data_IF_324196875623
#
_entry.id   IF_324196875623
#
_cell.length_a   1.000
_cell.length_b   1.000
_cell.length_c   1.000
_cell.angle_alpha   90.00
_cell.angle_beta   90.00
_cell.angle_gamma   90.00
#
_symmetry.space_group_name_H-M   'P 1'
#
loop_
_entity.id
_entity.type
_entity.pdbx_description
1 polymer ?
#
# COMPACT_ATOMS: atom_id res chain seq x y z
N UNK A 1 6.60 -15.92 6.87
CA UNK A 1 5.41 -15.07 6.13
C UNK A 1 5.67 -14.07 4.74
N UNK A 2 7.07 -14.66 4.17
CA UNK A 2 7.57 -13.73 2.82
C UNK A 2 6.55 -14.16 1.97
N UNK A 3 5.79 -14.79 1.48
CA UNK A 3 5.09 -15.03 0.54
C UNK A 3 3.37 -13.85 0.48
N UNK A 4 3.13 -14.23 1.69
CA UNK A 4 1.68 -14.01 2.12
C UNK A 4 1.50 -12.70 2.12
N UNK A 5 2.29 -11.38 2.66
CA UNK A 5 2.13 -10.12 2.85
C UNK A 5 2.27 -9.02 1.28
N UNK A 6 3.63 -10.15 0.45
CA UNK A 6 3.74 -9.51 -0.67
C UNK A 6 2.73 -9.94 -1.78
N UNK A 7 2.30 -10.76 -1.42
CA UNK A 7 0.93 -11.49 -2.71
C UNK A 7 -0.59 -10.56 -2.10
N UNK A 8 -0.73 -10.43 -1.18
CA UNK A 8 -2.01 -9.45 -0.69
C UNK A 8 -1.70 -7.90 -1.27
N UNK A 9 -0.61 -7.51 -0.60
CA UNK A 9 -0.46 -6.26 -0.97
C UNK A 9 -0.12 -5.42 -2.46
N UNK A 10 0.55 -6.92 -3.55
CA UNK A 10 0.74 -6.98 -4.91
C UNK A 10 -0.48 -6.67 -5.57
N UNK A 11 -2.08 -7.31 -5.01
CA UNK A 11 -3.44 -7.73 -5.15
C UNK A 11 -3.81 -6.74 -5.00
N UNK A 12 -3.70 -6.10 -3.65
CA UNK A 12 -4.48 -4.61 -3.46
C UNK A 12 -4.29 -3.30 -4.18
N UNK A 13 -2.78 -3.80 -4.43
CA UNK A 13 -2.21 -2.65 -5.31
C UNK A 13 -2.20 -2.54 -6.24
N UNK A 14 -2.10 -3.44 -7.23
CA UNK A 14 -3.18 -3.56 -8.61
C UNK A 14 -4.38 -3.75 -8.83
N UNK A 15 -4.57 -3.74 -8.02
CA UNK A 15 -6.53 -3.37 -7.85
C UNK A 15 -7.26 -2.13 -7.93
N UNK A 16 -6.83 -1.22 -7.20
CA UNK A 16 -6.34 -0.20 -6.86
C UNK A 16 -6.11 0.93 -8.28
N UNK A 17 -5.18 0.31 -8.49
CA UNK A 17 -4.45 1.18 -9.79
C UNK A 17 -4.98 0.67 -10.94
N UNK A 18 -5.90 -0.30 -11.60
CA UNK A 18 -6.68 -1.04 -12.49
C UNK A 18 -7.96 -0.13 -12.39
N UNK A 19 -8.75 0.23 -10.57
CA UNK A 19 -9.75 0.60 -10.78
C UNK A 19 -9.63 1.87 -10.21
N UNK A 20 -8.43 2.55 -10.59
CA UNK A 20 -8.49 4.27 -10.57
C UNK A 20 -9.27 4.57 -11.98
N UNK A 21 -9.02 3.88 -12.95
CA UNK A 21 -9.41 4.27 -14.71
C UNK A 21 -11.08 4.20 -14.58
N UNK A 22 -11.82 3.92 -13.60
CA UNK A 22 -13.22 3.35 -13.61
C UNK A 22 -13.44 4.25 -12.23
N UNK A 23 -13.11 4.41 -10.80
CA UNK A 23 -13.43 5.44 -10.00
C UNK A 23 -13.17 6.78 -9.86
N UNK A 24 -11.99 7.02 -10.53
CA UNK A 24 -11.66 8.59 -10.74
C UNK A 24 -10.69 8.51 -9.16
N UNK A 25 -10.86 8.50 -8.37
CA UNK A 25 -10.86 8.38 -6.89
C UNK A 25 -9.52 8.95 -6.00
N UNK A 26 -9.34 9.79 -5.90
CA UNK A 26 -7.80 9.93 -5.22
C UNK A 26 -7.44 9.08 -4.26
N UNK A 27 -8.22 8.53 -3.44
CA UNK A 27 -7.93 7.19 -2.47
C UNK A 27 -7.34 6.03 -3.31
N UNK A 28 -7.69 5.72 -4.17
CA UNK A 28 -6.61 4.58 -5.27
C UNK A 28 -5.49 5.19 -6.03
N UNK A 29 -5.69 6.18 -6.50
CA UNK A 29 -4.21 6.89 -6.75
C UNK A 29 -2.98 7.01 -5.80
N UNK A 30 -2.97 7.03 -4.70
CA UNK A 30 -2.38 7.03 -3.49
C UNK A 30 -2.34 5.78 -2.47
N UNK A 31 -3.22 5.00 -2.36
CA UNK A 31 -3.23 3.83 -2.02
C UNK A 31 -2.91 2.49 -2.70
N UNK A 32 -2.86 2.83 -4.03
CA UNK A 32 -2.26 1.73 -4.90
C UNK A 32 -0.64 1.92 -5.12
N UNK A 33 0.07 2.79 -5.72
CA UNK A 33 1.40 2.99 -5.50
C UNK A 33 1.78 2.98 -3.85
N UNK A 34 1.10 2.60 -2.70
CA UNK A 34 1.69 3.01 -1.35
C UNK A 34 1.42 1.30 -1.12
N UNK A 35 0.32 0.48 -1.56
CA UNK A 35 0.74 -0.97 -1.61
C UNK A 35 1.87 -2.03 -1.95
N UNK A 36 1.92 -1.42 -3.31
CA UNK A 36 2.49 -1.94 -3.74
C UNK A 36 4.27 -1.80 -3.66
N UNK A 37 4.45 -0.45 -2.94
CA UNK A 37 5.75 -0.15 -2.38
C UNK A 37 5.73 -1.06 -1.14
N UNK A 38 5.00 -0.92 0.12
CA UNK A 38 5.15 -1.99 0.84
C UNK A 38 4.72 -3.42 0.42
N UNK A 39 4.57 -3.96 -0.73
CA UNK A 39 4.31 -5.44 -1.38
C UNK A 39 6.32 -5.73 -1.26
N UNK A 40 7.00 -4.83 -2.08
CA UNK A 40 8.41 -4.43 -2.52
C UNK A 40 9.23 -4.97 -1.04
N UNK A 41 9.17 -4.11 -0.28
CA UNK A 41 9.73 -3.91 1.30
C UNK A 41 9.41 -4.99 1.92
N UNK A 42 8.35 -5.56 1.62
CA UNK A 42 7.73 -6.84 2.27
C UNK A 42 8.72 -8.10 1.62
N UNK A 43 9.05 -8.32 0.22
CA UNK A 43 9.34 -9.25 -0.71
C UNK A 43 10.72 -9.17 -0.07
N UNK A 44 11.62 -7.81 -0.27
CA UNK A 44 13.32 -7.90 0.37
C UNK A 44 13.52 -8.47 1.87
N UNK A 45 12.67 -7.79 2.77
CA UNK A 45 12.79 -8.20 4.02
C UNK A 45 12.67 -9.79 4.63
N UNK A 46 11.46 -10.71 3.00
CA UNK A 46 10.79 -11.88 2.77
C UNK A 46 12.32 -12.80 3.03
N UNK A 47 12.71 -12.25 1.66
CA UNK A 47 14.23 -12.86 1.05
C UNK A 47 15.42 -12.65 1.96
N UNK A 48 15.48 -12.06 2.92
CA UNK A 48 16.82 -11.46 3.75
C UNK A 48 17.50 -10.63 3.09
N UNK A 49 17.09 -10.22 1.92
CA UNK A 49 17.64 -9.19 0.94
C UNK A 49 18.15 -8.15 1.80
N UNK A 50 17.26 -7.58 2.81
CA UNK A 50 16.94 -6.27 3.80
C UNK A 50 16.91 -6.67 5.35
N UNK A 51 17.91 -6.65 6.17
CA UNK A 51 17.13 -6.82 7.48
C UNK A 51 16.87 -5.35 8.01
N UNK A 52 15.66 -5.85 8.35
CA UNK A 52 14.89 -4.49 9.43
C UNK A 52 15.49 -4.35 10.86
N UNK A 53 15.52 -5.68 11.15
CA UNK A 53 15.97 -6.19 12.63
C UNK A 53 15.15 -7.55 12.98
N UNK A 54 14.68 -7.16 14.49
CA UNK A 54 13.68 -8.29 15.02
C UNK A 54 12.57 -8.10 15.15
N UNK A 55 12.30 -6.67 15.12
CA UNK A 55 11.09 -6.22 15.01
C UNK A 55 10.60 -5.85 13.09
N UNK A 56 11.46 -6.47 12.23
CA UNK A 56 10.99 -5.71 11.01
C UNK A 56 9.62 -5.96 10.47
N UNK A 57 8.96 -7.10 10.56
CA UNK A 57 7.09 -7.95 10.36
C UNK A 57 6.58 -6.79 11.16
N UNK A 58 6.75 -6.59 12.12
CA UNK A 58 6.27 -5.80 13.38
C UNK A 58 5.94 -3.91 12.80
N UNK A 59 6.93 -3.65 12.30
CA UNK A 59 6.87 -2.44 11.64
C UNK A 59 6.73 -2.48 10.19
N UNK A 60 6.62 -3.09 9.56
CA UNK A 60 5.96 -3.63 7.68
C UNK A 60 4.58 -3.73 8.00
N UNK A 61 3.88 -4.36 8.76
CA UNK A 61 2.65 -4.25 9.30
C UNK A 61 2.17 -3.18 9.64
N UNK A 62 2.90 -2.51 11.06
CA UNK A 62 1.97 -1.52 11.33
C UNK A 62 1.95 -0.65 10.36
N UNK A 63 2.65 0.09 9.57
CA UNK A 63 3.16 1.29 8.78
C UNK A 63 2.05 0.91 7.74
N UNK A 64 2.13 -0.28 7.48
CA UNK A 64 0.71 -0.90 6.23
C UNK A 64 -0.59 -0.78 6.07
N UNK A 65 -0.77 -1.04 7.75
CA UNK A 65 -2.00 -1.03 8.28
C UNK A 65 -2.46 0.70 8.40
N UNK A 66 -1.76 1.26 9.56
CA UNK A 66 -1.75 2.63 9.54
C UNK A 66 -1.84 3.47 8.13
N UNK A 67 -0.56 3.24 7.49
CA UNK A 67 -0.59 3.87 6.50
C UNK A 67 -1.72 3.53 5.57
N UNK A 68 -2.01 2.43 5.02
CA UNK A 68 -3.16 2.24 4.24
C UNK A 68 -4.80 2.74 4.77
N UNK A 69 -4.93 2.89 5.80
CA UNK A 69 -6.17 3.70 6.74
C UNK A 69 -6.00 5.24 6.35
N UNK A 70 -4.78 5.71 6.47
CA UNK A 70 -4.75 6.95 6.57
C UNK A 70 -4.85 7.36 5.34
N UNK A 71 -4.13 6.83 4.40
CA UNK A 71 -4.27 7.12 2.68
C UNK A 71 -5.88 6.55 2.20
N UNK A 72 -6.58 6.11 2.75
CA UNK A 72 -8.06 6.28 2.37
C UNK A 72 -8.75 7.21 2.68
N UNK A 73 -8.59 8.03 3.64
CA UNK A 73 -9.15 9.09 4.08
C UNK A 73 -8.81 10.36 3.81
N UNK A 74 -7.56 10.51 4.19
CA UNK A 74 -6.43 11.85 4.37
C UNK A 74 -6.32 12.61 2.63
N UNK A 75 -6.19 12.05 2.10
CA UNK A 75 -6.02 12.49 0.47
C UNK A 75 -7.51 12.50 -0.04
N UNK A 76 -8.81 12.12 0.38
CA UNK A 76 -9.86 12.31 0.06
C UNK A 76 -10.14 13.87 0.80
N UNK A 77 -10.37 13.69 2.27
CA UNK A 77 -10.55 14.98 2.93
C UNK A 77 -9.59 16.50 2.59
N UNK A 78 -8.01 16.34 2.05
CA UNK A 78 -7.32 17.82 1.54
C UNK A 78 -7.51 17.98 0.37
N UNK A 79 -7.30 17.07 -0.55
CA UNK A 79 -7.80 16.83 -1.98
C UNK A 79 -9.44 16.91 -2.52
N UNK A 80 -9.97 16.69 -1.73
CA UNK A 80 -11.38 16.10 -2.67
C UNK A 80 -11.80 14.60 -2.75
N UNK A 81 -12.80 14.04 -3.27
CA UNK A 81 -13.23 12.59 -3.24
C UNK A 81 -12.71 12.62 -4.80
N UNK A 82 -12.61 13.11 -5.68
CA UNK A 82 -12.74 12.70 -7.16
C UNK A 82 -11.25 13.74 -7.65
N UNK A 83 -10.31 13.12 -8.28
CA UNK A 83 -9.64 14.13 -9.63
C UNK A 83 -10.25 14.70 -10.28
N UNK A 84 -10.46 16.40 -10.48
CA UNK A 84 -10.72 16.55 -11.60
C UNK A 84 -9.89 17.08 -12.72
N UNK A 85 -9.68 15.81 -13.99
CA UNK A 85 -9.48 16.26 -14.80
C UNK A 85 -10.13 16.31 -15.63
#
# INVERSE_FOLDING_TARGET
MAFVWPLFLTWMGTACLLNLRRCGRIHCYTSGPFFLIMAIISALHGFELVDLGPSGWSWISTITIVGGIALTWVPELALGRYRST
#
